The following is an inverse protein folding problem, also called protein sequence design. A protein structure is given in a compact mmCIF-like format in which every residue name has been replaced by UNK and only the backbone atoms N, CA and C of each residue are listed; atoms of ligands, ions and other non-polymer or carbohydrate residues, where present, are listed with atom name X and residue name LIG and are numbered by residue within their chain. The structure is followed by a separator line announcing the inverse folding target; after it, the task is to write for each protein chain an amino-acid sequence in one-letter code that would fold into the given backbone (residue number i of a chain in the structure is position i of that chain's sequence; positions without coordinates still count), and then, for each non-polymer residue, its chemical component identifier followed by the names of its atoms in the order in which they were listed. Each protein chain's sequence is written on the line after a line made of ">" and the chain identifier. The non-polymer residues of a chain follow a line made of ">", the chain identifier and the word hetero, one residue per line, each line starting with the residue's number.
data_IF_929431947862
#
_entry.id   IF_929431947862
#
_cell.length_a   1.000
_cell.length_b   1.000
_cell.length_c   1.000
_cell.angle_alpha   90.00
_cell.angle_beta   90.00
_cell.angle_gamma   90.00
#
_symmetry.space_group_name_H-M   'P 1'
#
loop_
_entity.id
_entity.type
_entity.pdbx_description
1 polymer ?
#
# COMPACT_ATOMS: atom_id res chain seq x y z
N UNK A 1 -7.42 -3.79 26.04
CA UNK A 1 -7.51 -3.31 24.92
C UNK A 1 -6.77 -2.05 24.16
N UNK A 2 -5.51 -2.79 23.42
CA UNK A 2 -5.19 -1.10 23.15
C UNK A 2 -5.27 -0.73 21.89
N UNK A 3 -6.09 0.61 22.01
CA UNK A 3 -6.61 1.13 20.73
C UNK A 3 -5.45 0.73 19.19
N UNK A 4 -6.39 0.47 18.26
CA UNK A 4 -5.43 0.19 16.93
C UNK A 4 -5.42 1.41 16.53
N UNK A 5 -4.15 1.40 17.10
CA UNK A 5 -3.86 2.74 16.60
C UNK A 5 -3.08 2.82 15.00
N UNK A 6 -3.86 3.62 14.26
CA UNK A 6 -3.75 3.79 12.30
C UNK A 6 -2.40 4.07 12.42
N UNK A 7 -1.66 4.03 11.46
CA UNK A 7 -0.55 4.97 11.28
C UNK A 7 0.34 5.02 12.54
N UNK A 8 0.41 4.01 13.88
CA UNK A 8 1.09 4.54 14.72
C UNK A 8 2.82 4.72 14.86
N UNK A 9 3.50 4.27 13.60
CA UNK A 9 5.11 4.67 13.35
C UNK A 9 4.98 5.59 12.79
N UNK A 10 4.03 6.36 11.79
CA UNK A 10 4.19 7.81 11.08
C UNK A 10 3.43 9.08 12.24
N UNK A 11 2.37 8.44 13.45
CA UNK A 11 2.30 9.74 14.21
C UNK A 11 3.56 9.55 15.21
N UNK A 12 4.18 8.46 15.80
CA UNK A 12 5.56 8.96 16.49
C UNK A 12 6.35 9.53 15.60
N UNK A 13 6.73 9.47 14.73
CA UNK A 13 7.77 10.36 13.55
C UNK A 13 6.95 11.35 13.35
N UNK A 14 6.22 11.70 13.28
CA UNK A 14 5.48 13.04 12.76
C UNK A 14 4.45 14.11 13.24
N UNK A 15 3.93 13.20 14.27
CA UNK A 15 2.82 13.55 15.32
C UNK A 15 1.82 13.76 14.40
N UNK A 16 0.54 13.78 15.01
CA UNK A 16 -0.80 13.17 14.28
C UNK A 16 -1.53 14.18 13.35
N UNK A 17 -1.19 15.45 13.60
CA UNK A 17 -1.53 16.87 12.59
C UNK A 17 -0.84 16.44 11.21
N UNK A 18 1.03 16.28 11.73
CA UNK A 18 2.12 15.91 10.63
C UNK A 18 1.84 14.99 9.55
N UNK A 19 0.77 13.88 10.46
CA UNK A 19 0.65 12.63 9.82
C UNK A 19 -0.65 12.82 8.87
N UNK A 20 -1.07 13.58 9.09
CA UNK A 20 -3.09 14.14 8.31
C UNK A 20 -2.07 14.08 7.26
N UNK A 21 -1.48 15.50 7.30
CA UNK A 21 -0.88 16.39 6.14
C UNK A 21 -0.64 15.30 5.19
N UNK A 22 0.62 14.90 5.42
CA UNK A 22 1.40 13.79 4.67
C UNK A 22 0.58 12.53 4.47
N UNK A 23 -0.59 12.24 4.66
CA UNK A 23 -1.33 10.67 4.05
C UNK A 23 -2.31 11.37 3.27
N UNK A 24 -2.93 12.57 3.46
CA UNK A 24 -3.44 13.60 2.61
C UNK A 24 -2.63 14.08 1.06
N UNK A 25 -1.62 14.01 1.15
CA UNK A 25 -0.54 14.16 0.08
C UNK A 25 0.37 12.85 -0.39
N UNK A 26 0.43 12.21 -0.07
CA UNK A 26 0.44 10.52 -0.49
C UNK A 26 -0.66 9.81 -1.41
N UNK A 27 -1.43 9.89 -0.58
CA UNK A 27 -3.19 9.14 -1.08
C UNK A 27 -3.19 9.28 -2.88
N UNK A 28 -2.86 10.62 -3.30
CA UNK A 28 -3.02 10.03 -4.82
C UNK A 28 -1.78 9.50 -5.58
N UNK A 29 -0.71 9.76 -4.64
CA UNK A 29 0.53 8.74 -5.19
C UNK A 29 0.17 7.08 -5.42
N UNK A 30 -0.24 6.54 -3.85
CA UNK A 30 -0.59 5.03 -3.72
C UNK A 30 -1.56 4.92 -4.68
N UNK A 31 -2.79 5.66 -4.72
CA UNK A 31 -3.84 5.08 -5.95
C UNK A 31 -3.26 5.31 -7.24
N UNK A 32 -2.10 5.70 -7.52
CA UNK A 32 -1.91 5.89 -9.25
C UNK A 32 -0.62 4.75 -9.28
N UNK A 33 -0.09 4.17 -7.88
CA UNK A 33 0.79 3.29 -7.88
C UNK A 33 -0.17 1.55 -7.81
N UNK A 34 -1.24 1.65 -7.31
CA UNK A 34 -1.92 0.89 -7.31
C UNK A 34 -2.10 0.10 -8.68
N UNK A 35 -2.67 1.51 -9.38
CA UNK A 35 -3.63 0.96 -10.78
C UNK A 35 -2.39 0.92 -11.61
N UNK A 36 -1.77 1.21 -11.82
CA UNK A 36 -0.39 0.91 -12.62
C UNK A 36 0.32 -0.21 -12.15
N UNK A 37 0.26 -0.78 -10.97
CA UNK A 37 0.55 -2.33 -10.23
C UNK A 37 -0.46 -3.59 -10.83
N UNK A 38 -1.66 -2.70 -10.67
CA UNK A 38 -2.83 -3.82 -11.48
C UNK A 38 -2.88 -3.78 -12.84
N UNK A 39 -2.58 -2.71 -13.43
CA UNK A 39 -2.38 -2.65 -15.65
C UNK A 39 -1.16 -3.83 -15.73
N UNK A 40 0.01 -3.68 -15.03
CA UNK A 40 1.20 -4.06 -15.07
C UNK A 40 1.36 -5.58 -14.84
N UNK A 41 0.55 -6.39 -14.12
CA UNK A 41 0.33 -7.51 -13.63
C UNK A 41 -0.64 -8.35 -14.25
N UNK A 42 -2.02 -7.71 -14.60
CA UNK A 42 -2.61 -8.13 -16.11
C UNK A 42 -2.19 -8.14 -17.06
N UNK A 43 -1.23 -6.99 -17.22
CA UNK A 43 -0.91 -7.43 -19.21
C UNK A 43 0.66 -8.60 -18.57
N UNK A 44 0.86 -9.18 -17.45
CA UNK A 44 1.99 -9.56 -17.43
C UNK A 44 3.16 -9.16 -16.99
N UNK A 45 3.45 -7.95 -17.43
CA UNK A 45 4.35 -7.11 -17.64
C UNK A 45 4.99 -7.35 -16.05
N UNK A 46 5.69 -8.37 -15.73
CA UNK A 46 6.27 -7.94 -14.23
C UNK A 46 7.45 -7.25 -14.20
N UNK A 47 8.50 -7.04 -15.02
CA UNK A 47 9.43 -5.95 -15.06
C UNK A 47 9.06 -4.90 -14.59
N UNK A 48 7.93 -4.31 -15.11
CA UNK A 48 7.53 -3.25 -15.08
C UNK A 48 6.79 -2.90 -13.35
N UNK A 49 6.01 -4.09 -13.34
CA UNK A 49 5.20 -4.35 -12.37
C UNK A 49 6.36 -4.25 -10.74
N UNK A 50 7.31 -5.26 -10.99
CA UNK A 50 8.76 -5.13 -10.26
C UNK A 50 9.23 -3.62 -9.54
N UNK A 51 9.46 -2.39 -10.73
CA UNK A 51 9.93 -1.17 -10.42
C UNK A 51 8.68 -0.35 -9.80
N UNK A 52 7.44 -0.67 -10.11
CA UNK A 52 7.09 0.30 -9.62
C UNK A 52 6.67 0.00 -7.80
N UNK A 53 7.05 -1.31 -7.79
CA UNK A 53 6.60 -2.06 -6.45
C UNK A 53 8.02 -1.80 -5.50
N UNK A 54 9.09 -1.86 -6.05
CA UNK A 54 10.14 -1.05 -5.34
C UNK A 54 10.45 -0.04 -4.89
N UNK A 55 9.74 0.94 -6.13
CA UNK A 55 9.46 2.54 -5.27
C UNK A 55 8.44 2.38 -4.50
N UNK A 56 7.21 1.67 -4.03
CA UNK A 56 6.23 1.75 -2.88
C UNK A 56 7.13 0.90 -1.79
N UNK A 57 7.72 0.52 -2.41
CA UNK A 57 8.45 -0.68 -1.07
C UNK A 57 9.16 0.42 0.41
N UNK A 58 9.75 1.11 -0.27
CA UNK A 58 10.25 2.08 0.13
C UNK A 58 9.65 2.97 1.89
N UNK A 59 8.50 3.12 0.97
CA UNK A 59 7.43 4.03 2.01
C UNK A 59 6.60 2.55 2.41
N UNK A 60 6.09 1.55 2.07
CA UNK A 60 4.88 0.59 2.51
C UNK A 60 5.00 0.28 4.10
N UNK A 61 6.00 0.49 4.96
CA UNK A 61 6.40 0.10 6.06
C UNK A 61 5.50 1.81 6.69
N UNK A 62 5.72 2.77 6.33
CA UNK A 62 4.88 3.81 6.94
C UNK A 62 3.22 3.74 7.33
N UNK A 63 2.63 2.57 6.27
CA UNK A 63 0.92 2.22 6.26
C UNK A 63 0.37 1.12 7.47
N UNK A 64 1.58 1.04 8.18
CA UNK A 64 1.16 -0.45 8.99
C UNK A 64 0.57 -1.71 8.44
N UNK A 65 0.99 -1.98 7.56
CA UNK A 65 -0.11 -3.22 6.78
C UNK A 65 1.29 -4.28 6.62
N UNK A 66 1.65 -5.01 7.20
CA UNK A 66 2.30 -6.43 6.91
C UNK A 66 2.01 -6.91 5.26
N UNK A 67 0.82 -6.94 5.20
CA UNK A 67 0.29 -7.78 3.58
C UNK A 67 1.02 -7.12 2.29
N UNK A 68 0.60 -5.36 2.82
CA UNK A 68 1.01 -4.70 1.57
C UNK A 68 2.65 -5.15 1.34
N UNK A 69 4.11 -5.32 1.99
CA UNK A 69 5.15 -5.34 2.40
C UNK A 69 5.66 -7.04 1.20
N UNK A 70 4.61 -7.50 2.04
CA UNK A 70 4.93 -9.42 1.42
C UNK A 70 4.28 -8.95 -0.12
N UNK A 71 2.92 -8.88 -0.56
CA UNK A 71 2.90 -8.79 -1.76
C UNK A 71 3.79 -7.81 -2.87
N UNK A 72 4.55 -6.84 -2.02
CA UNK A 72 5.07 -6.03 -2.75
C UNK A 72 6.85 -6.68 -2.71
N UNK A 73 6.75 -7.91 -2.16
CA UNK A 73 8.30 -8.77 -2.11
C UNK A 73 7.66 -9.62 -3.33
N UNK A 74 6.73 -10.26 -3.47
CA UNK A 74 6.59 -10.87 -4.01
C UNK A 74 6.39 -10.65 -5.89
N UNK A 75 5.96 -9.79 -5.75
CA UNK A 75 5.85 -8.61 -7.23
C UNK A 75 7.61 -8.29 -7.94
N UNK A 76 8.18 -7.77 -6.37
CA UNK A 76 9.47 -7.83 -6.98
C UNK A 76 10.39 -8.97 -7.13
N UNK A 77 10.33 -9.78 -6.80
CA UNK A 77 10.79 -11.04 -6.60
C UNK A 77 10.46 -11.41 -8.23
N UNK A 78 8.96 -11.06 -8.99
CA UNK A 78 8.78 -11.37 -10.67
C UNK A 78 8.29 -13.01 -10.33
N UNK A 79 8.50 -13.47 -9.28
CA UNK A 79 7.56 -14.97 -8.86
C UNK A 79 6.31 -15.02 -10.01
N UNK A 80 6.41 -15.26 -10.97
CA UNK A 80 5.38 -15.78 -12.29
C UNK A 80 4.25 -16.70 -11.29
N UNK A 81 4.86 -18.06 -10.84
CA UNK A 81 3.73 -18.53 -10.12
C UNK A 81 2.73 -18.16 -8.71
N UNK A 82 3.41 -17.12 -8.14
CA UNK A 82 2.79 -16.20 -6.95
C UNK A 82 1.89 -15.50 -7.22
N UNK A 83 2.35 -14.95 -8.75
CA UNK A 83 1.78 -13.66 -9.38
C UNK A 83 0.42 -14.35 -10.15
N UNK A 84 0.44 -15.53 -10.57
CA UNK A 84 -0.51 -15.62 -11.30
C UNK A 84 -1.74 -16.85 -10.78
N UNK A 85 -1.11 -16.70 -9.32
CA UNK A 85 -2.30 -17.45 -8.58
C UNK A 85 -3.27 -16.71 -8.59
N UNK A 86 -4.57 -17.48 -8.90
CA UNK A 86 -5.85 -16.59 -9.17
C UNK A 86 -6.54 -15.88 -7.70
N UNK A 87 -6.32 -16.15 -6.39
CA UNK A 87 -6.26 -15.43 -5.51
C UNK A 87 -5.31 -13.74 -5.58
N UNK A 88 -4.17 -13.90 -5.94
CA UNK A 88 -2.87 -13.17 -6.12
C UNK A 88 -3.89 -11.31 -5.91
N UNK A 89 -3.87 -11.02 -7.34
CA UNK A 89 -4.38 -9.83 -7.45
C UNK A 89 -6.05 -9.53 -6.68
N UNK A 90 -6.98 -10.41 -6.53
CA UNK A 90 -7.85 -10.39 -5.36
C UNK A 90 -7.44 -9.55 -3.59
N UNK A 91 -6.25 -10.81 -3.78
CA UNK A 91 -6.34 -10.31 -2.38
C UNK A 91 -4.80 -9.08 -2.10
N UNK A 92 -4.18 -8.44 -3.29
CA UNK A 92 -3.61 -7.46 -3.23
C UNK A 92 -4.46 -6.46 -3.80
N UNK A 93 -5.65 -6.07 -4.13
CA UNK A 93 -6.20 -5.43 -4.27
C UNK A 93 -6.92 -5.20 -3.13
N UNK A 94 -7.46 -6.11 -2.09
CA UNK A 94 -8.32 -5.98 -0.71
C UNK A 94 -7.17 -5.07 0.08
N UNK A 95 -5.92 -5.33 -0.05
CA UNK A 95 -5.13 -5.09 0.61
C UNK A 95 -5.07 -3.12 0.84
N UNK A 96 -4.83 -2.81 -0.86
CA UNK A 96 -5.23 -1.10 -0.87
C UNK A 96 -6.52 -0.57 -0.68
N UNK A 97 -7.36 -1.58 -0.70
CA UNK A 97 -8.58 -1.05 -0.38
C UNK A 97 -8.60 -0.55 0.63
N UNK A 98 -7.94 -2.05 2.38
CA UNK A 98 -7.85 -1.64 3.62
C UNK A 98 -7.32 -0.34 4.03
N UNK A 99 -5.83 0.19 2.95
CA UNK A 99 -4.98 1.39 3.42
C UNK A 99 -5.55 2.19 3.40
N UNK A 100 -6.35 2.53 2.16
CA UNK A 100 -7.26 3.59 1.77
C UNK A 100 -8.19 3.75 2.23
N UNK A 101 -9.09 2.77 3.13
CA UNK A 101 -10.24 3.30 3.78
C UNK A 101 -9.48 3.44 5.42
N UNK A 102 -8.33 3.40 5.78
CA UNK A 102 -7.69 3.78 6.79
C UNK A 102 -6.90 5.10 6.88
N UNK A 103 -6.62 5.08 5.54
CA UNK A 103 -6.39 6.43 5.24
C UNK A 103 -7.21 7.77 5.25
N UNK A 104 -9.04 7.31 4.67
CA UNK A 104 -9.69 7.99 4.42
C UNK A 104 -10.46 7.84 6.06
N UNK A 105 -10.74 7.66 7.12
CA UNK A 105 -11.12 7.53 8.32
C UNK A 105 -10.27 8.29 9.35
N UNK A 106 -8.79 8.09 9.14
CA UNK A 106 -7.70 8.80 9.78
C UNK A 106 -7.57 10.67 9.30
N UNK A 107 -7.93 10.84 8.41
CA UNK A 107 -7.89 12.32 7.92
C UNK A 107 -9.40 12.71 7.92
N UNK A 108 -9.82 12.46 8.15
CA UNK A 108 -11.69 12.26 8.12
C UNK A 108 -12.18 12.92 9.66
N UNK A 109 -11.29 11.83 10.64
CA UNK A 109 -11.97 12.04 12.50
C UNK A 109 -11.63 13.19 13.26
N UNK A 110 -11.54 14.67 12.56
CA UNK A 110 -11.43 16.16 13.00
C UNK A 110 -11.70 17.13 12.48
N UNK A 111 -13.32 16.51 11.52
CA UNK A 111 -13.98 18.34 11.34
C UNK A 111 -14.79 18.24 12.17
#
# INVERSE_FOLDING_TARGET
>A
MTPNILFGQLIAILGKEATRRFLKVAQPELQYAQQMLLANLQQQNYPAAALIAHKLSATAHLYDFAALQDALATIKAQDAAALQHPAFIPTFMHTFQQIQANIQQFTADNC
#
